data_IF_498309563472
#
_entry.id   IF_498309563472
#
_cell.length_a   1.000
_cell.length_b   1.000
_cell.length_c   1.000
_cell.angle_alpha   90.00
_cell.angle_beta   90.00
_cell.angle_gamma   90.00
#
_symmetry.space_group_name_H-M   'P 1'
#
loop_
_entity.id
_entity.type
_entity.pdbx_description
1 polymer ?
#
# COMPACT_ATOMS: atom_id res chain seq x y z
N UNK A 1 6.26 -79.36 -23.19
CA UNK A 1 7.26 -79.10 -22.36
C UNK A 1 6.43 -77.74 -21.56
N UNK A 2 5.78 -77.62 -20.62
CA UNK A 2 6.00 -77.28 -19.33
C UNK A 2 7.14 -76.48 -18.86
N UNK A 3 6.76 -75.56 -18.35
CA UNK A 3 5.94 -75.27 -17.02
C UNK A 3 4.85 -73.77 -16.80
N UNK A 4 4.03 -73.88 -15.61
CA UNK A 4 3.28 -72.99 -15.05
C UNK A 4 4.15 -71.72 -14.57
N UNK A 5 2.74 -71.10 -13.86
CA UNK A 5 3.60 -70.04 -13.23
C UNK A 5 3.60 -70.14 -11.36
N UNK A 6 4.36 -69.38 -10.98
CA UNK A 6 4.78 -69.99 -8.80
C UNK A 6 3.84 -68.75 -8.98
N UNK A 7 3.05 -69.37 -7.53
CA UNK A 7 2.49 -68.03 -6.35
C UNK A 7 3.67 -67.87 -5.97
N UNK A 8 3.27 -66.09 -5.39
CA UNK A 8 3.99 -65.91 -3.85
C UNK A 8 2.69 -65.00 -3.07
N UNK A 9 2.54 -65.79 -2.10
CA UNK A 9 1.22 -65.37 -0.84
C UNK A 9 1.68 -63.78 -0.42
N UNK A 10 0.74 -63.32 0.13
CA UNK A 10 1.15 -62.50 0.76
C UNK A 10 1.38 -62.42 2.53
N UNK A 11 1.78 -62.07 3.31
CA UNK A 11 1.76 -61.87 4.61
C UNK A 11 1.04 -60.72 5.16
N UNK A 12 -0.33 -61.08 5.70
CA UNK A 12 -0.57 -60.00 6.63
C UNK A 12 0.34 -60.04 7.80
N UNK A 13 0.52 -58.62 8.60
CA UNK A 13 0.54 -57.95 10.66
C UNK A 13 0.43 -57.27 10.34
N UNK A 14 -1.09 -56.67 10.53
CA UNK A 14 -1.01 -56.35 12.05
C UNK A 14 -0.68 -55.21 12.38
N UNK A 15 -1.63 -53.81 12.66
CA UNK A 15 -2.22 -53.04 13.83
C UNK A 15 -0.88 -52.73 14.40
N UNK A 16 -0.36 -51.07 14.20
CA UNK A 16 -0.20 -50.40 15.27
C UNK A 16 -0.11 -48.99 15.14
N UNK A 17 -1.68 -48.36 15.47
CA UNK A 17 -1.62 -46.90 15.60
C UNK A 17 -0.50 -45.93 16.48
N UNK A 18 -0.32 -45.06 16.07
CA UNK A 18 0.81 -44.20 15.46
C UNK A 18 1.44 -43.99 17.00
N UNK A 19 2.72 -43.81 16.80
CA UNK A 19 3.87 -43.17 17.72
C UNK A 19 3.74 -42.13 17.42
N UNK A 20 3.12 -41.34 18.91
CA UNK A 20 3.24 -40.47 19.29
C UNK A 20 4.52 -39.23 19.70
N UNK A 21 4.84 -38.72 18.18
CA UNK A 21 6.13 -37.31 18.20
C UNK A 21 5.84 -36.37 19.43
N UNK A 22 6.95 -36.71 19.96
CA UNK A 22 6.94 -35.52 21.58
C UNK A 22 6.79 -34.33 20.67
N UNK A 23 6.16 -33.34 21.47
CA UNK A 23 6.52 -31.63 21.59
C UNK A 23 7.33 -31.12 21.85
N UNK A 24 8.04 -31.76 21.40
CA UNK A 24 10.02 -30.79 22.35
C UNK A 24 8.75 -29.26 22.63
N UNK A 25 9.20 -29.24 23.90
CA UNK A 25 8.38 -27.46 24.44
C UNK A 25 9.59 -26.76 24.10
N UNK A 26 9.47 -25.59 23.37
CA UNK A 26 9.84 -24.12 22.87
C UNK A 26 9.81 -23.44 24.12
N UNK A 27 11.49 -23.61 24.55
CA UNK A 27 11.87 -22.88 25.54
C UNK A 27 11.36 -21.44 25.84
N UNK A 28 10.39 -20.36 26.05
CA UNK A 28 10.24 -19.26 26.45
C UNK A 28 11.30 -18.91 26.74
N UNK A 29 12.07 -17.89 26.36
CA UNK A 29 12.69 -16.97 26.80
C UNK A 29 12.48 -16.52 27.79
N UNK A 30 13.32 -15.82 28.84
CA UNK A 30 12.55 -15.41 30.09
C UNK A 30 12.67 -13.96 29.95
N UNK A 31 11.22 -13.24 28.99
CA UNK A 31 11.03 -11.88 28.97
C UNK A 31 10.50 -11.27 30.58
N UNK A 32 12.39 -11.00 31.19
CA UNK A 32 12.03 -10.61 32.47
C UNK A 32 11.16 -9.62 32.10
N UNK A 33 9.89 -9.46 33.18
CA UNK A 33 8.90 -8.79 33.27
C UNK A 33 9.46 -7.71 33.37
N UNK A 34 9.52 -6.26 32.79
CA UNK A 34 9.92 -4.82 32.86
C UNK A 34 8.79 -4.00 33.61
N UNK A 35 8.45 -3.73 34.67
CA UNK A 35 7.65 -2.93 35.42
C UNK A 35 7.21 -2.03 34.83
N UNK A 36 5.55 -1.87 34.52
CA UNK A 36 5.08 -0.84 33.68
C UNK A 36 5.31 0.51 34.40
N UNK A 37 5.99 1.04 33.94
CA UNK A 37 5.64 2.95 34.00
C UNK A 37 5.14 3.93 32.55
N UNK A 38 3.76 3.94 32.93
CA UNK A 38 3.38 4.71 31.40
C UNK A 38 4.75 6.13 31.53
N UNK A 39 4.75 6.23 30.44
CA UNK A 39 5.87 7.32 29.75
C UNK A 39 6.01 7.24 28.47
N UNK A 40 6.14 8.12 27.70
CA UNK A 40 5.89 8.27 26.25
C UNK A 40 6.82 7.38 25.54
N UNK A 41 6.17 6.70 24.68
CA UNK A 41 6.91 5.64 23.81
C UNK A 41 7.87 5.46 23.06
N UNK A 42 8.91 6.17 23.62
CA UNK A 42 10.40 6.53 23.61
C UNK A 42 10.78 4.74 22.42
N UNK A 43 11.37 5.17 21.52
CA UNK A 43 12.53 4.09 20.36
C UNK A 43 13.32 3.69 21.81
N UNK A 44 13.37 1.94 21.39
CA UNK A 44 14.30 1.19 21.73
C UNK A 44 15.70 1.55 21.95
N UNK A 45 16.02 1.74 20.77
CA UNK A 45 17.71 2.20 20.93
C UNK A 45 18.04 4.19 21.56
N UNK A 46 17.13 4.29 21.63
CA UNK A 46 17.24 5.65 22.77
C UNK A 46 17.39 4.97 24.28
N UNK A 47 16.91 4.44 24.70
CA UNK A 47 16.86 4.24 25.98
C UNK A 47 18.35 3.21 26.39
N UNK A 48 19.02 3.04 25.26
CA UNK A 48 20.46 2.62 25.94
C UNK A 48 21.55 3.71 25.16
N UNK A 49 20.94 4.71 25.25
CA UNK A 49 21.75 6.47 25.35
C UNK A 49 22.49 6.59 26.26
N UNK A 50 24.15 6.93 26.38
CA UNK A 50 24.63 7.33 27.79
C UNK A 50 23.77 8.41 28.28
N UNK A 51 23.73 8.49 29.45
CA UNK A 51 22.63 9.49 30.36
C UNK A 51 22.93 10.65 30.11
N UNK A 52 23.84 11.38 29.86
CA UNK A 52 23.76 12.65 28.78
C UNK A 52 23.78 12.83 27.91
N UNK A 53 23.45 12.15 27.00
CA UNK A 53 23.29 12.08 25.89
C UNK A 53 21.11 12.13 26.11
N UNK A 54 20.84 11.37 26.39
CA UNK A 54 19.81 10.71 26.65
C UNK A 54 18.95 11.85 27.36
N UNK A 55 19.25 13.24 28.43
CA UNK A 55 18.83 14.11 28.71
C UNK A 55 19.11 15.37 27.42
N UNK A 56 19.42 15.55 26.61
CA UNK A 56 19.64 16.10 25.52
C UNK A 56 18.21 15.93 24.37
N UNK A 57 18.11 14.61 24.12
CA UNK A 57 17.42 14.09 23.47
C UNK A 57 16.00 14.67 24.06
N UNK A 58 15.64 14.91 25.35
CA UNK A 58 14.44 15.24 25.69
C UNK A 58 14.16 16.82 25.03
N UNK A 59 15.25 17.63 24.82
CA UNK A 59 14.60 19.01 23.98
C UNK A 59 14.54 18.57 22.54
N UNK A 60 14.10 17.18 21.63
CA UNK A 60 14.17 17.44 20.56
C UNK A 60 12.75 17.44 20.74
N UNK A 61 11.74 17.15 20.95
CA UNK A 61 10.35 17.55 21.12
C UNK A 61 9.96 18.92 20.78
N UNK A 62 10.84 20.03 21.60
CA UNK A 62 10.73 21.32 21.41
C UNK A 62 11.32 21.74 20.03
N UNK A 63 12.20 21.57 19.59
CA UNK A 63 13.17 21.79 18.57
C UNK A 63 12.40 21.27 17.20
N UNK A 64 11.39 19.98 17.27
CA UNK A 64 11.11 19.72 16.31
C UNK A 64 9.76 20.37 16.06
N UNK A 65 9.05 21.01 17.24
CA UNK A 65 7.55 21.89 17.30
C UNK A 65 8.55 23.54 16.81
N UNK A 66 9.88 23.99 17.25
CA UNK A 66 10.46 24.97 16.93
C UNK A 66 10.46 25.02 15.03
N UNK A 67 11.18 23.93 14.61
CA UNK A 67 11.10 23.47 13.18
C UNK A 67 9.96 23.56 12.37
N UNK A 68 8.88 23.05 13.11
CA UNK A 68 7.31 22.95 12.26
C UNK A 68 6.80 24.70 12.37
N UNK A 69 6.96 25.30 13.36
CA UNK A 69 5.97 26.62 13.18
C UNK A 69 7.16 27.07 12.00
N UNK A 70 8.84 27.03 11.82
CA UNK A 70 9.61 28.09 10.75
C UNK A 70 9.48 27.70 9.86
N UNK A 71 9.46 26.28 9.51
CA UNK A 71 8.73 25.98 7.99
C UNK A 71 7.28 26.54 7.77
N UNK A 72 6.62 26.56 8.66
CA UNK A 72 5.14 27.23 8.47
C UNK A 72 5.55 28.65 8.05
N UNK A 73 5.95 29.14 8.81
CA UNK A 73 6.45 30.80 8.27
C UNK A 73 7.11 30.83 7.39
N UNK A 74 7.80 30.18 6.79
CA UNK A 74 8.81 30.11 5.71
C UNK A 74 7.64 29.85 4.54
N UNK A 75 6.65 29.40 4.71
CA UNK A 75 5.40 29.59 3.72
C UNK A 75 4.98 31.01 3.35
N UNK A 76 4.63 31.88 2.21
CA UNK A 76 4.02 32.83 2.53
C UNK A 76 3.21 32.80 1.19
N UNK A 77 1.98 32.54 1.10
CA UNK A 77 0.62 32.20 0.47
C UNK A 77 0.46 33.31 -0.82
N UNK A 78 1.11 34.47 -0.49
CA UNK A 78 1.15 35.82 -1.56
C UNK A 78 2.73 35.55 -2.66
N UNK A 79 3.12 34.71 -2.25
CA UNK A 79 4.50 34.70 -2.78
C UNK A 79 4.73 32.97 -3.32
N UNK A 80 4.14 32.79 -4.80
CA UNK A 80 4.23 31.88 -5.38
C UNK A 80 5.89 30.99 -5.12
N UNK A 81 6.65 31.68 -4.89
CA UNK A 81 8.16 30.98 -4.89
C UNK A 81 8.69 30.73 -3.37
N UNK A 82 8.14 31.35 -2.58
CA UNK A 82 8.01 30.70 -1.22
C UNK A 82 8.05 29.27 -0.83
N UNK A 83 7.43 28.42 -1.42
CA UNK A 83 7.75 27.26 -1.59
C UNK A 83 9.47 26.80 -1.74
N UNK A 84 10.02 26.94 -2.33
CA UNK A 84 11.41 26.96 -2.90
C UNK A 84 11.85 27.01 -1.36
N UNK A 85 11.73 28.27 -0.51
CA UNK A 85 12.26 28.38 1.37
C UNK A 85 12.17 27.53 2.15
N UNK A 86 11.30 26.20 2.08
CA UNK A 86 10.55 24.81 2.22
C UNK A 86 11.14 23.89 2.41
N UNK A 87 12.03 24.11 1.52
CA UNK A 87 12.51 22.47 0.94
C UNK A 87 13.87 22.63 1.91
N UNK A 88 14.40 23.63 2.68
CA UNK A 88 15.81 23.01 3.52
C UNK A 88 15.33 22.52 4.69
N UNK A 89 14.00 22.55 5.10
CA UNK A 89 12.90 22.32 6.43
C UNK A 89 13.23 20.42 6.04
N UNK A 90 12.92 20.15 5.08
CA UNK A 90 13.27 18.64 4.71
C UNK A 90 14.24 17.48 4.85
N UNK A 91 15.17 18.44 4.85
CA UNK A 91 16.62 17.17 5.50
C UNK A 91 16.70 17.30 7.18
N UNK A 92 16.00 18.53 7.29
CA UNK A 92 16.03 18.57 9.06
C UNK A 92 14.73 17.96 9.61
N UNK A 93 13.50 17.82 9.10
CA UNK A 93 12.89 16.51 9.18
C UNK A 93 13.32 15.37 9.26
N UNK A 94 13.78 15.07 7.94
CA UNK A 94 14.63 13.66 8.06
C UNK A 94 15.74 13.15 9.00
N UNK A 95 16.28 14.46 9.91
CA UNK A 95 16.84 14.09 10.60
C UNK A 95 16.15 13.42 12.01
N UNK A 96 15.13 14.12 12.31
CA UNK A 96 14.54 13.86 13.72
C UNK A 96 13.38 12.50 13.04
N UNK A 97 13.12 12.12 12.14
CA UNK A 97 12.79 10.56 11.27
C UNK A 97 13.43 9.77 11.84
N UNK A 98 14.89 10.02 11.38
CA UNK A 98 15.96 8.61 11.25
C UNK A 98 16.10 8.99 12.86
N UNK A 99 16.67 9.62 13.59
CA UNK A 99 16.98 9.63 14.54
C UNK A 99 15.66 9.11 15.47
N UNK A 100 14.93 8.96 15.15
CA UNK A 100 13.74 8.22 15.90
C UNK A 100 13.12 8.84 17.43
N UNK A 101 13.35 10.32 16.95
CA UNK A 101 13.19 11.39 18.28
C UNK A 101 11.49 10.80 18.62
N UNK A 102 11.44 11.57 19.55
CA UNK A 102 10.21 11.36 20.32
C UNK A 102 9.73 12.56 20.15
N UNK A 103 8.68 12.98 19.36
CA UNK A 103 7.64 14.44 18.66
C UNK A 103 6.30 13.45 19.09
N UNK A 104 5.81 15.46 19.65
CA UNK A 104 4.24 15.57 19.74
C UNK A 104 3.71 14.92 18.30
N UNK A 105 2.85 14.39 18.57
CA UNK A 105 1.62 14.09 17.57
C UNK A 105 0.77 14.72 16.74
N UNK A 106 0.71 16.07 17.13
CA UNK A 106 -0.12 17.21 16.59
C UNK A 106 1.20 17.75 15.74
N UNK A 107 2.45 17.99 16.20
CA UNK A 107 3.21 18.82 15.44
C UNK A 107 3.57 17.86 13.86
N UNK A 108 2.96 16.27 14.45
CA UNK A 108 3.61 15.43 13.33
C UNK A 108 2.77 15.47 12.31
N UNK A 109 0.98 15.98 12.49
CA UNK A 109 -0.08 16.01 12.02
C UNK A 109 0.05 17.28 11.24
N UNK A 110 0.42 18.58 11.70
CA UNK A 110 0.69 20.02 11.25
C UNK A 110 1.85 19.52 10.20
N UNK A 111 2.39 18.87 10.30
CA UNK A 111 4.12 18.34 8.72
C UNK A 111 3.36 17.89 7.85
N UNK A 112 2.08 16.59 7.74
CA UNK A 112 1.68 16.21 7.17
C UNK A 112 0.59 17.39 6.07
N UNK A 113 0.15 18.03 6.76
CA UNK A 113 -1.11 19.09 6.28
C UNK A 113 -0.42 20.31 5.33
N UNK A 114 0.97 20.50 5.86
CA UNK A 114 1.57 21.58 5.80
C UNK A 114 2.37 20.93 4.52
N UNK A 115 2.87 19.80 4.23
CA UNK A 115 3.43 19.24 3.01
C UNK A 115 2.23 18.84 2.22
N UNK A 116 1.45 18.23 2.58
CA UNK A 116 0.18 18.17 1.51
C UNK A 116 -0.34 19.47 0.89
N UNK A 117 -0.70 21.03 1.53
CA UNK A 117 -0.85 22.07 1.55
C UNK A 117 0.40 22.19 0.07
N UNK A 118 1.49 22.32 0.59
CA UNK A 118 2.87 22.76 -0.40
C UNK A 118 2.68 22.10 -1.91
N UNK A 119 2.63 20.54 -1.23
CA UNK A 119 2.68 19.40 -2.77
C UNK A 119 1.73 19.98 -3.44
N UNK A 120 -0.08 20.19 -3.43
CA UNK A 120 -0.60 20.65 -4.13
C UNK A 120 -0.75 22.11 -4.77
N UNK A 121 -0.10 23.14 -3.50
CA UNK A 121 0.23 24.26 -4.23
C UNK A 121 1.46 24.58 -5.77
N UNK A 122 2.13 23.17 -5.57
CA UNK A 122 3.30 23.31 -6.29
C UNK A 122 3.02 22.82 -8.13
N UNK A 123 1.69 22.78 -8.29
CA UNK A 123 1.86 22.04 -9.23
C UNK A 123 2.20 22.03 -10.95
N UNK A 124 2.91 23.01 -10.77
CA UNK A 124 3.72 24.10 -11.98
C UNK A 124 5.90 23.58 -11.42
N UNK A 125 5.66 23.14 -10.08
CA UNK A 125 7.29 22.80 -9.66
C UNK A 125 7.27 21.47 -8.98
N UNK A 126 7.59 20.71 -10.26
CA UNK A 126 7.85 19.28 -9.74
C UNK A 126 8.49 19.11 -9.06
N UNK A 127 9.95 19.34 -9.12
CA UNK A 127 11.19 19.40 -8.10
C UNK A 127 10.82 19.54 -6.32
N UNK A 128 9.28 20.52 -5.96
CA UNK A 128 9.09 20.93 -5.27
C UNK A 128 8.22 19.87 -4.53
N UNK A 129 7.35 19.64 -5.83
CA UNK A 129 5.89 18.00 -5.43
C UNK A 129 6.58 16.50 -4.75
N UNK A 130 8.45 16.50 -5.60
CA UNK A 130 9.22 15.45 -5.30
C UNK A 130 9.56 15.47 -4.24
N UNK A 131 10.05 16.40 -3.63
CA UNK A 131 10.75 16.69 -2.64
C UNK A 131 10.07 16.36 -1.33
N UNK A 132 8.79 17.15 -1.24
CA UNK A 132 7.52 16.82 -0.13
C UNK A 132 7.05 15.42 -0.50
N UNK A 133 6.72 15.07 -1.54
CA UNK A 133 6.16 13.63 -1.30
C UNK A 133 6.67 12.62 -0.79
N UNK A 134 8.34 12.86 -1.05
CA UNK A 134 9.07 11.74 -0.60
C UNK A 134 9.07 11.91 1.20
N UNK A 135 9.37 13.23 1.47
CA UNK A 135 8.91 13.09 2.77
C UNK A 135 7.64 12.64 3.50
N UNK A 136 6.43 13.23 2.56
CA UNK A 136 5.15 12.88 3.40
C UNK A 136 5.02 11.18 3.49
N UNK A 137 5.63 10.71 2.53
CA UNK A 137 5.28 9.49 2.20
C UNK A 137 5.91 8.08 3.67
N UNK A 138 7.22 9.09 3.93
CA UNK A 138 8.26 8.86 5.22
C UNK A 138 7.66 8.52 6.56
N UNK A 139 7.15 9.98 6.68
CA UNK A 139 6.32 10.64 8.22
C UNK A 139 4.91 9.71 7.90
N UNK A 140 4.21 9.52 6.97
CA UNK A 140 2.75 8.74 7.24
C UNK A 140 2.95 7.34 7.26
N UNK A 141 3.96 6.88 6.91
CA UNK A 141 4.70 5.54 7.18
C UNK A 141 4.99 5.13 8.39
N UNK A 142 5.63 6.23 8.90
CA UNK A 142 6.36 5.99 10.33
C UNK A 142 5.39 6.04 11.18
N UNK A 143 4.16 6.90 10.87
CA UNK A 143 3.51 7.09 12.15
C UNK A 143 1.91 7.13 11.71
N UNK A 144 1.83 5.54 10.94
CA UNK A 144 0.79 5.55 10.64
C UNK A 144 -0.31 4.58 11.20
N UNK A 145 0.17 4.11 12.23
CA UNK A 145 -1.05 3.98 13.39
C UNK A 145 -1.63 4.39 14.01
N UNK A 146 -0.49 6.06 14.25
CA UNK A 146 -1.12 6.63 15.48
C UNK A 146 -1.54 8.14 14.99
N UNK A 147 -1.58 8.53 13.82
CA UNK A 147 -2.13 9.71 13.08
C UNK A 147 -3.39 9.20 13.09
N UNK A 148 -4.54 10.50 13.22
CA UNK A 148 -5.91 10.39 13.02
C UNK A 148 -6.32 11.74 12.26
N UNK A 149 -6.49 11.64 10.72
CA UNK A 149 -6.02 12.56 10.07
C UNK A 149 -7.06 12.07 9.01
N UNK A 150 -7.29 13.24 8.09
CA UNK A 150 -8.52 13.14 6.66
C UNK A 150 -8.06 13.60 5.66
N UNK A 151 -7.73 12.72 4.75
CA UNK A 151 -6.99 13.47 3.16
C UNK A 151 -8.29 13.24 2.19
N UNK A 152 -8.10 13.96 1.47
CA UNK A 152 -8.81 14.00 0.54
C UNK A 152 -8.60 13.48 -1.02
N UNK A 153 -8.91 12.46 -1.66
CA UNK A 153 -8.01 11.77 -2.34
C UNK A 153 -8.04 12.49 -4.19
N UNK A 154 -9.51 13.43 -3.71
CA UNK A 154 -9.50 14.39 -5.35
C UNK A 154 -8.55 14.84 -5.80
N UNK A 155 -7.38 15.61 -4.86
CA UNK A 155 -6.38 16.72 -5.29
C UNK A 155 -5.37 15.84 -5.36
N UNK A 156 -5.41 14.84 -5.07
CA UNK A 156 -3.83 13.81 -5.75
C UNK A 156 -3.99 13.45 -6.60
N UNK A 157 -5.29 12.91 -7.51
CA UNK A 157 -5.94 12.44 -8.20
C UNK A 157 -5.44 13.26 -9.95
N UNK A 158 -6.39 14.44 -9.32
CA UNK A 158 -6.86 15.55 -10.50
C UNK A 158 -4.77 15.98 -10.53
N UNK A 159 -3.99 16.11 -9.77
CA UNK A 159 -2.51 16.68 -9.73
C UNK A 159 -1.91 15.41 -10.31
N UNK A 160 -2.18 14.16 -10.19
CA UNK A 160 -1.80 12.59 -11.15
C UNK A 160 -2.24 12.73 -12.70
N UNK A 161 -3.10 13.52 -12.88
CA UNK A 161 -3.55 13.15 -14.34
C UNK A 161 -3.19 14.34 -15.27
N UNK A 162 -3.64 15.26 -14.42
CA UNK A 162 -2.83 17.08 -14.82
C UNK A 162 -1.79 17.06 -15.39
N UNK A 163 -0.49 16.31 -14.50
CA UNK A 163 0.62 16.12 -14.69
C UNK A 163 1.38 15.41 -15.71
N UNK A 164 0.39 13.51 -15.85
CA UNK A 164 1.15 12.64 -16.08
C UNK A 164 0.03 12.10 -17.50
N UNK A 165 -1.17 12.57 -17.56
CA UNK A 165 -1.99 11.72 -18.50
C UNK A 165 -2.71 13.20 -19.33
N UNK A 166 -2.66 14.14 -18.83
CA UNK A 166 -2.86 15.32 -20.11
C UNK A 166 -1.70 15.64 -21.25
N UNK A 167 -1.88 16.14 -22.16
CA UNK A 167 -0.63 16.59 -22.84
C UNK A 167 0.29 17.62 -22.24
N UNK A 168 0.88 17.58 -21.54
CA UNK A 168 1.53 18.94 -21.05
C UNK A 168 3.08 18.30 -21.64
N UNK A 169 3.33 19.41 -22.04
CA UNK A 169 4.45 19.70 -22.73
C UNK A 169 5.27 21.13 -22.29
N UNK A 170 5.21 20.43 -20.68
CA UNK A 170 5.82 21.43 -19.48
C UNK A 170 7.42 21.01 -19.86
N UNK A 171 8.65 22.25 -19.20
CA UNK A 171 9.75 22.61 -19.83
C UNK A 171 10.69 21.53 -18.63
N UNK A 172 9.99 20.81 -17.76
CA UNK A 172 10.17 19.86 -16.84
C UNK A 172 11.07 18.71 -17.77
N UNK A 173 12.18 18.26 -17.26
CA UNK A 173 12.79 17.07 -18.17
C UNK A 173 12.18 15.78 -17.49
N UNK A 174 12.33 14.82 -18.28
CA UNK A 174 11.58 13.27 -18.51
C UNK A 174 12.04 12.63 -16.74
N UNK A 175 13.05 12.91 -16.12
CA UNK A 175 13.73 12.30 -15.14
C UNK A 175 13.13 12.51 -14.09
N UNK A 176 12.70 14.20 -14.10
CA UNK A 176 11.77 15.18 -13.37
C UNK A 176 10.10 14.58 -13.11
N UNK A 177 9.88 13.93 -14.04
CA UNK A 177 8.15 13.55 -14.49
C UNK A 177 8.28 12.31 -13.96
N UNK A 178 9.27 11.60 -14.22
CA UNK A 178 9.30 10.06 -13.75
C UNK A 178 9.47 9.53 -12.23
N UNK A 179 10.50 10.88 -11.93
CA UNK A 179 10.39 11.27 -10.28
C UNK A 179 9.44 11.55 -9.79
N UNK A 180 8.21 12.56 -10.10
CA UNK A 180 7.43 12.97 -9.76
C UNK A 180 6.30 11.64 -9.85
N UNK A 181 6.46 11.13 -10.63
CA UNK A 181 5.17 9.80 -11.21
C UNK A 181 5.38 8.96 -9.63
N UNK A 182 6.27 8.40 -9.59
CA UNK A 182 6.95 7.65 -8.59
C UNK A 182 6.55 8.74 -7.57
N UNK A 183 6.97 9.58 -7.15
CA UNK A 183 6.42 10.72 -5.44
C UNK A 183 5.08 10.41 -5.21
N UNK A 184 4.13 10.83 -6.09
CA UNK A 184 2.55 11.48 -5.90
C UNK A 184 1.97 9.65 -5.86
N UNK A 185 2.58 8.18 -6.76
CA UNK A 185 1.90 7.53 -6.37
C UNK A 185 1.91 6.80 -5.07
N UNK A 186 3.59 6.98 -4.87
CA UNK A 186 3.55 6.44 -3.07
C UNK A 186 2.87 7.24 -2.51
N UNK A 187 2.91 8.51 -2.58
CA UNK A 187 2.23 9.05 -1.77
C UNK A 187 0.59 9.39 -1.75
N UNK A 188 0.03 8.93 -2.63
CA UNK A 188 -1.49 7.98 -2.71
C UNK A 188 -1.63 7.08 -2.18
N UNK A 189 -0.80 6.01 -2.35
CA UNK A 189 -0.61 4.62 -1.63
C UNK A 189 -0.36 4.48 -0.10
N UNK A 190 0.25 5.94 0.56
CA UNK A 190 0.77 6.34 2.12
C UNK A 190 -0.82 6.94 2.69
N UNK A 191 -1.46 7.81 1.73
CA UNK A 191 -2.14 9.18 2.59
C UNK A 191 -3.91 7.36 2.07
N UNK A 192 -4.00 6.77 1.38
CA UNK A 192 -5.11 6.00 1.43
C UNK A 192 -5.53 5.23 2.41
N UNK A 193 -5.18 5.31 3.60
CA UNK A 193 -5.64 4.60 4.55
C UNK A 193 -6.69 5.89 5.55
N UNK A 194 -6.31 7.04 5.37
CA UNK A 194 -6.58 8.53 5.76
C UNK A 194 -7.80 9.09 4.86
N UNK A 195 -8.35 8.43 3.79
CA UNK A 195 -9.45 8.77 3.28
C UNK A 195 -10.66 8.67 3.58
N UNK A 196 -11.48 9.51 3.79
CA UNK A 196 -12.46 9.69 4.78
C UNK A 196 -13.92 8.76 4.08
N UNK A 197 -14.98 8.19 4.81
CA UNK A 197 -15.92 7.67 4.58
C UNK A 197 -16.35 8.41 3.62
N UNK A 198 -17.41 7.21 2.66
CA UNK A 198 -17.82 7.46 0.97
C UNK A 198 -16.74 7.52 -0.06
N UNK A 199 -15.07 7.63 0.44
CA UNK A 199 -14.38 7.87 -0.90
C UNK A 199 -14.20 6.78 -1.55
N UNK A 200 -14.17 5.76 -0.76
CA UNK A 200 -14.18 4.18 -2.14
C UNK A 200 -15.41 4.15 -2.68
N UNK A 201 -16.90 4.85 -2.39
CA UNK A 201 -17.60 5.04 -3.45
C UNK A 201 -17.99 5.73 -4.27
N UNK A 202 -17.23 7.33 -4.21
CA UNK A 202 -17.09 8.03 -5.05
C UNK A 202 -15.87 7.21 -6.00
N UNK A 203 -14.93 6.90 -5.51
CA UNK A 203 -13.89 6.58 -6.10
C UNK A 203 -14.48 5.43 -7.43
N UNK A 204 -14.59 4.29 -6.57
CA UNK A 204 -15.45 2.92 -7.60
C UNK A 204 -16.41 3.82 -8.57
N UNK A 205 -17.28 4.89 -8.23
CA UNK A 205 -18.63 5.52 -9.11
C UNK A 205 -17.45 6.37 -10.47
N UNK A 206 -16.63 7.01 -9.95
CA UNK A 206 -15.72 7.32 -11.34
C UNK A 206 -15.27 6.85 -11.97
N UNK A 207 -14.59 5.46 -11.32
CA UNK A 207 -13.78 4.63 -12.05
C UNK A 207 -14.67 3.60 -13.59
N UNK A 208 -15.57 3.67 -12.53
CA UNK A 208 -16.58 2.15 -12.73
C UNK A 208 -16.94 1.89 -14.42
N UNK A 209 -17.28 3.24 -14.96
CA UNK A 209 -17.94 3.42 -16.05
C UNK A 209 -16.85 3.17 -17.10
N UNK A 210 -15.03 3.32 -17.33
CA UNK A 210 -14.04 3.60 -17.95
C UNK A 210 -14.27 1.69 -18.11
N UNK A 211 -14.50 1.07 -16.97
CA UNK A 211 -14.43 -0.28 -17.02
C UNK A 211 -15.16 -0.97 -17.78
N UNK A 212 -16.50 -0.60 -17.78
CA UNK A 212 -17.70 -0.93 -18.95
C UNK A 212 -17.74 -1.33 -20.10
N UNK A 213 -16.58 -1.22 -20.73
CA UNK A 213 -15.91 -1.93 -21.96
C UNK A 213 -14.75 -2.60 -22.23
N UNK A 214 -14.12 -3.49 -21.51
CA UNK A 214 -12.70 -4.45 -21.17
C UNK A 214 -11.84 -4.38 -22.58
N UNK A 215 -12.01 -4.00 -23.59
CA UNK A 215 -11.55 -3.87 -24.94
C UNK A 215 -11.37 -2.57 -25.34
N UNK A 216 -11.37 -1.66 -24.41
CA UNK A 216 -11.37 0.08 -24.61
C UNK A 216 -9.78 0.00 -23.60
N UNK A 217 -8.94 1.22 -24.03
CA UNK A 217 -7.75 1.75 -23.51
C UNK A 217 -8.09 1.96 -21.87
N UNK A 218 -9.25 2.66 -21.83
CA UNK A 218 -9.71 3.46 -20.74
C UNK A 218 -10.06 2.20 -19.70
N UNK A 219 -10.26 1.74 -19.47
CA UNK A 219 -10.31 -0.12 -18.78
C UNK A 219 -9.30 -0.40 -17.85
N UNK A 220 -7.85 -0.21 -18.74
CA UNK A 220 -6.67 -0.08 -18.12
C UNK A 220 -6.26 0.93 -17.01
N UNK A 221 -6.67 1.74 -18.38
CA UNK A 221 -6.45 3.24 -17.15
C UNK A 221 -7.54 3.05 -15.75
N UNK A 222 -8.95 3.11 -15.73
CA UNK A 222 -9.83 2.81 -14.68
C UNK A 222 -9.50 2.08 -13.55
N UNK A 223 -8.99 0.50 -13.97
CA UNK A 223 -8.27 -0.49 -13.52
C UNK A 223 -6.90 -0.05 -12.52
N UNK A 224 -6.08 0.65 -13.15
CA UNK A 224 -4.96 1.26 -12.34
C UNK A 224 -5.37 2.35 -11.31
N UNK A 225 -6.31 3.06 -11.80
CA UNK A 225 -6.74 3.81 -10.80
C UNK A 225 -7.23 3.22 -9.84
N UNK A 226 -7.97 2.16 -10.00
CA UNK A 226 -9.21 1.98 -8.73
C UNK A 226 -7.72 1.40 -8.22
N UNK A 227 -7.07 0.13 -8.35
CA UNK A 227 -5.76 0.04 -7.81
C UNK A 227 -5.14 0.72 -6.65
N UNK A 228 -5.03 2.25 -7.32
CA UNK A 228 -4.37 2.98 -6.31
C UNK A 228 -4.93 3.94 -5.61
N UNK A 229 -6.45 4.09 -5.93
CA UNK A 229 -6.82 5.35 -5.08
C UNK A 229 -8.00 4.31 -4.41
N UNK A 230 -8.79 3.05 -4.61
CA UNK A 230 -9.73 2.48 -3.80
C UNK A 230 -9.28 2.72 -2.43
N UNK A 231 -9.83 2.52 -1.34
CA UNK A 231 -9.33 2.88 0.06
C UNK A 231 -9.70 1.75 0.91
N UNK A 232 -9.22 0.70 1.42
CA UNK A 232 -9.30 -0.70 2.29
C UNK A 232 -9.19 -0.33 3.69
N UNK A 233 -9.53 0.94 4.07
CA UNK A 233 -9.53 1.28 6.06
C UNK A 233 -10.97 1.05 6.13
N UNK A 234 -10.96 1.06 7.53
CA UNK A 234 -12.27 0.88 8.45
C UNK A 234 -13.37 1.71 8.29
N UNK A 235 -13.16 2.78 7.89
CA UNK A 235 -14.28 4.22 7.75
C UNK A 235 -15.11 3.90 6.18
N UNK A 236 -14.41 2.43 5.18
CA UNK A 236 -14.75 2.88 4.06
C UNK A 236 -15.20 0.93 3.94
N UNK A 237 -15.40 0.27 5.03
CA UNK A 237 -15.54 -0.97 4.99
C UNK A 237 -17.03 -1.36 3.94
N UNK A 238 -18.08 -0.76 4.41
CA UNK A 238 -19.83 -0.85 4.66
C UNK A 238 -19.98 -0.76 3.07
N UNK A 239 -19.09 -0.45 1.85
CA UNK A 239 -18.70 -0.78 0.55
C UNK A 239 -18.52 -1.95 -0.44
N UNK A 240 -17.70 -2.37 1.03
CA UNK A 240 -17.04 -4.02 0.16
C UNK A 240 -18.37 -4.97 0.25
N UNK A 241 -19.28 -4.86 -0.01
CA UNK A 241 -20.53 -5.89 0.31
C UNK A 241 -20.62 -7.30 -0.55
N UNK A 242 -21.21 -8.64 -0.63
CA UNK A 242 -21.40 -9.36 -1.62
C UNK A 242 -21.25 -9.39 -2.95
N UNK A 243 -22.43 -8.06 -3.15
CA UNK A 243 -22.72 -7.80 -4.40
C UNK A 243 -21.44 -7.61 -5.12
N UNK A 244 -20.91 -6.41 -4.61
CA UNK A 244 -19.49 -5.31 -4.87
C UNK A 244 -18.54 -6.70 -5.24
N UNK A 245 -18.38 -7.78 -4.38
CA UNK A 245 -16.79 -9.23 -4.88
C UNK A 245 -17.79 -9.42 -5.75
N UNK A 246 -18.89 -9.71 -6.14
CA UNK A 246 -19.46 -10.61 -7.26
C UNK A 246 -18.82 -9.91 -8.94
N UNK A 247 -19.43 -8.71 -8.47
CA UNK A 247 -19.03 -7.60 -10.08
C UNK A 247 -18.03 -7.66 -9.95
N UNK A 248 -17.22 -7.41 -9.12
CA UNK A 248 -15.68 -7.64 -9.40
C UNK A 248 -14.98 -8.52 -9.87
N UNK A 249 -15.37 -9.77 -9.62
CA UNK A 249 -15.05 -11.23 -9.86
C UNK A 249 -15.17 -11.58 -11.75
N UNK A 250 -17.03 -10.77 -11.84
CA UNK A 250 -16.90 -10.82 -12.94
C UNK A 250 -16.27 -10.24 -14.06
N UNK A 251 -15.91 -8.47 -13.73
CA UNK A 251 -15.52 -7.95 -14.27
C UNK A 251 -13.89 -8.34 -14.28
N UNK A 252 -13.07 -8.88 -13.61
CA UNK A 252 -11.57 -9.89 -13.65
C UNK A 252 -12.20 -10.99 -14.45
N UNK A 253 -13.38 -11.49 -14.83
CA UNK A 253 -13.21 -12.39 -15.53
C UNK A 253 -13.29 -11.86 -17.10
N UNK A 254 -14.11 -10.98 -17.28
CA UNK A 254 -14.39 -9.89 -18.52
C UNK A 254 -12.96 -10.78 -19.49
N UNK A 255 -11.68 -10.22 -18.96
CA UNK A 255 -10.44 -10.53 -19.56
C UNK A 255 -10.07 -11.16 -19.48
N UNK A 256 -9.51 -12.73 -20.39
CA UNK A 256 -8.81 -13.39 -20.14
C UNK A 256 -7.14 -13.27 -20.47
N UNK A 257 -6.19 -13.72 -19.51
CA UNK A 257 -4.84 -14.22 -20.38
C UNK A 257 -4.52 -12.79 -19.91
N UNK A 258 -4.71 -12.01 -18.98
CA UNK A 258 -4.26 -10.59 -19.44
C UNK A 258 -3.47 -10.34 -18.07
N UNK A 259 -1.88 -10.48 -18.29
CA UNK A 259 -0.89 -10.10 -16.87
C UNK A 259 -1.41 -8.45 -15.94
N UNK A 260 -1.28 -7.67 -16.88
CA UNK A 260 -1.75 -6.32 -16.27
C UNK A 260 -2.72 -6.41 -15.80
N UNK A 261 -3.93 -6.76 -16.36
CA UNK A 261 -5.43 -7.15 -15.57
C UNK A 261 -5.53 -7.78 -14.57
N UNK A 262 -4.64 -8.87 -14.30
CA UNK A 262 -4.39 -9.99 -13.00
C UNK A 262 -4.12 -9.16 -11.85
N UNK A 263 -2.96 -8.44 -12.30
CA UNK A 263 -1.97 -7.72 -11.35
C UNK A 263 -3.08 -6.69 -10.79
N UNK A 264 -3.85 -6.15 -11.10
CA UNK A 264 -4.50 -4.71 -11.00
C UNK A 264 -5.76 -5.39 -10.15
N UNK A 265 -6.60 -6.38 -10.23
CA UNK A 265 -7.47 -6.87 -9.21
C UNK A 265 -6.67 -7.89 -8.54
N UNK A 266 -5.85 -8.74 -8.54
CA UNK A 266 -5.73 -9.66 -7.44
C UNK A 266 -4.99 -8.60 -6.42
N UNK A 267 -4.12 -7.47 -6.96
CA UNK A 267 -3.79 -6.38 -5.72
C UNK A 267 -5.20 -5.43 -4.90
N UNK A 268 -6.49 -5.81 -5.94
CA UNK A 268 -7.49 -5.09 -4.84
C UNK A 268 -7.57 -6.13 -3.66
N UNK A 269 -8.46 -7.44 -4.49
CA UNK A 269 -8.85 -8.43 -3.96
C UNK A 269 -8.07 -8.73 -2.45
N UNK A 270 -6.67 -8.84 -2.55
CA UNK A 270 -5.65 -9.60 -1.53
C UNK A 270 -5.72 -7.93 -0.45
N UNK A 271 -6.16 -6.98 -1.45
CA UNK A 271 -6.35 -5.80 0.29
C UNK A 271 -7.52 -5.86 0.90
N UNK A 272 -8.51 -6.54 0.19
CA UNK A 272 -10.00 -6.51 0.86
C UNK A 272 -10.21 -8.28 1.49
N UNK A 273 -9.18 -8.81 0.92
CA UNK A 273 -9.18 -10.16 2.09
C UNK A 273 -8.31 -9.61 3.21
N UNK A 274 -7.07 -9.62 3.02
CA UNK A 274 -6.37 -8.92 4.02
C UNK A 274 -7.08 -7.60 5.40
N UNK A 275 -8.18 -6.94 5.00
CA UNK A 275 -8.63 -5.83 5.97
C UNK A 275 -9.76 -6.07 6.73
N UNK A 276 -11.06 -7.13 5.63
CA UNK A 276 -12.16 -7.45 5.95
C UNK A 276 -12.32 -8.75 6.26
N UNK A 277 -12.91 -9.40 7.52
CA UNK A 277 -13.55 -10.67 8.13
C UNK A 277 -14.48 -11.13 7.46
N UNK A 278 -15.06 -9.87 7.44
CA UNK A 278 -16.95 -10.08 7.14
C UNK A 278 -17.08 -10.61 5.73
N UNK A 279 -16.42 -10.84 5.01
CA UNK A 279 -16.88 -11.25 3.06
C UNK A 279 -16.59 -12.67 3.43
N UNK A 280 -17.59 -13.44 2.94
CA UNK A 280 -17.81 -14.70 2.77
C UNK A 280 -16.58 -14.88 1.47
N UNK A 281 -15.90 -15.26 1.32
CA UNK A 281 -14.83 -15.95 0.33
C UNK A 281 -15.35 -16.96 -0.31
N UNK A 282 -15.96 -18.23 0.48
CA UNK A 282 -15.86 -19.63 0.34
C UNK A 282 -16.60 -19.85 -1.43
N UNK A 283 -17.32 -19.03 -1.65
CA UNK A 283 -17.88 -19.01 -2.78
C UNK A 283 -17.21 -18.69 -4.21
N UNK A 284 -16.21 -17.91 -3.46
CA UNK A 284 -15.54 -17.23 -4.42
C UNK A 284 -14.14 -18.21 -4.99
N UNK A 285 -13.53 -18.44 -3.50
CA UNK A 285 -12.44 -19.64 -3.79
C UNK A 285 -12.11 -20.32 -4.91
N UNK A 286 -13.73 -21.22 -5.54
CA UNK A 286 -12.59 -21.79 -6.83
C UNK A 286 -12.13 -21.04 -8.18
N UNK A 287 -12.73 -20.13 -8.05
CA UNK A 287 -12.72 -18.66 -9.03
C UNK A 287 -11.14 -18.52 -8.48
N UNK A 288 -11.07 -17.90 -7.65
CA UNK A 288 -9.78 -17.33 -7.58
C UNK A 288 -8.41 -18.20 -7.47
N UNK A 289 -8.49 -19.67 -6.97
CA UNK A 289 -7.80 -20.63 -7.68
C UNK A 289 -7.42 -20.99 -8.52
N UNK A 290 -8.24 -20.87 -9.53
CA UNK A 290 -8.20 -21.18 -10.85
C UNK A 290 -7.34 -19.78 -11.54
N UNK A 291 -7.55 -18.44 -11.51
CA UNK A 291 -6.79 -17.33 -11.15
C UNK A 291 -6.00 -17.58 -11.04
N UNK A 292 -5.37 -17.63 -10.05
CA UNK A 292 -4.18 -17.26 -9.38
C UNK A 292 -3.19 -18.22 -10.30
N UNK A 293 -3.75 -19.70 -10.34
CA UNK A 293 -2.94 -20.57 -11.06
C UNK A 293 -2.90 -20.49 -12.45
N UNK A 294 -3.60 -19.80 -13.10
CA UNK A 294 -3.27 -19.45 -14.22
C UNK A 294 -2.50 -18.47 -14.47
N UNK A 295 -2.32 -17.24 -13.35
CA UNK A 295 -1.06 -16.42 -13.41
C UNK A 295 0.08 -17.16 -13.37
N UNK A 296 0.28 -18.17 -12.94
CA UNK A 296 1.44 -18.52 -12.78
C UNK A 296 2.35 -18.96 -13.98
N UNK A 297 1.45 -19.31 -15.04
CA UNK A 297 1.73 -19.50 -16.54
C UNK A 297 2.96 -21.12 -16.34
N UNK A 298 2.25 -21.58 -15.53
CA UNK A 298 2.40 -23.33 -15.41
C UNK A 298 2.67 -23.63 -16.78
N UNK A 299 3.62 -24.35 -17.55
CA UNK A 299 3.39 -25.29 -18.73
C UNK A 299 2.99 -25.93 -18.68
N UNK A 300 2.08 -26.85 -18.76
CA UNK A 300 0.85 -27.63 -18.16
C UNK A 300 1.69 -29.02 -18.89
N UNK A 301 2.19 -28.75 -20.03
CA UNK A 301 2.87 -30.18 -20.95
C UNK A 301 4.05 -29.59 -21.34
N UNK A 302 5.11 -30.86 -21.50
CA UNK A 302 6.01 -31.01 -22.34
C UNK A 302 5.88 -30.98 -23.56
N UNK A 303 4.86 -30.63 -24.13
CA UNK A 303 4.70 -30.48 -25.67
C UNK A 303 4.20 -29.04 -25.95
N UNK A 304 5.36 -28.38 -26.35
CA UNK A 304 4.89 -27.35 -27.32
C UNK A 304 3.83 -26.94 -28.47
N UNK A 305 2.50 -27.06 -27.80
CA UNK A 305 2.01 -25.93 -29.18
C UNK A 305 1.20 -24.73 -28.53
N UNK A 306 1.06 -23.91 -29.42
CA UNK A 306 0.49 -22.53 -29.03
C UNK A 306 -1.02 -22.93 -29.30
N UNK A 307 -2.00 -22.94 -28.30
CA UNK A 307 -3.44 -22.91 -28.77
C UNK A 307 -4.10 -21.53 -28.93
N UNK A 308 -4.28 -21.17 -29.79
CA UNK A 308 -4.31 -19.99 -30.88
C UNK A 308 -6.06 -20.14 -30.56
N UNK A 309 -6.64 -19.76 -29.67
CA UNK A 309 -7.88 -19.35 -29.86
C UNK A 309 -8.60 -18.77 -30.76
N UNK A 310 -8.37 -18.62 -32.25
CA UNK A 310 -9.16 -17.94 -32.95
C UNK A 310 -10.74 -18.18 -32.79
N UNK A 311 -11.13 -17.05 -32.13
CA UNK A 311 -12.93 -17.30 -32.24
C UNK A 311 -13.55 -17.09 -33.22
N UNK A 312 -14.09 -18.07 -33.62
CA UNK A 312 -14.82 -18.33 -34.92
C UNK A 312 -16.32 -17.78 -34.27
N UNK A 313 -16.83 -16.75 -35.67
CA UNK A 313 -17.76 -15.42 -35.56
C UNK A 313 -18.96 -16.67 -35.16
#
# INVERSE_FOLDING_TARGET
KLLDPVDAAAPQKSSSSPVAIDRIPRAKSPVSRVVGFGGSDMHLYNAWLPPSVAEETKKEGEAFSRVVSSMRSSYKPEDPDSVYATLKWISVLDVFLKAKSDVALEDVTAVVEIGLELFGVSQDKLYVQVRWGNILVRVLNKYRKKLALKVQWRPLYDTLVHTHFSRSTGPEGWRVRQRHFEAITSLVRSCRRFFPAGSASEIWSEFSSLMENPWHNSSFEGSGFVRLFLPTNLENQDFYTNDWVRKTMELWESIPNCQFWNSQWSAVIARVIKNYDFVDWECFLPVLFTRYLNMFEVSLLGTSVPVIDIGTK
#
